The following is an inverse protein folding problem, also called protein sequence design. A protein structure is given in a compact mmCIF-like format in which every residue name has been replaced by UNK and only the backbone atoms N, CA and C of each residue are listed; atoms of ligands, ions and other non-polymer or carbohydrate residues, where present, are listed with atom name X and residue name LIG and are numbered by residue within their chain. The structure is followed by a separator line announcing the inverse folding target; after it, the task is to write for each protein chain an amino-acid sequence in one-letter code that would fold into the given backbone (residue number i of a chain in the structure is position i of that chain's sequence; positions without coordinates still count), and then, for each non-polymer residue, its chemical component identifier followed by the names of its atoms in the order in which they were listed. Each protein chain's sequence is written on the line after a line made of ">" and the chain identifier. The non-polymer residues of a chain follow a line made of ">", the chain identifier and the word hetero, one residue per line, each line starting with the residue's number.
data_IF_954460272255
#
_entry.id   IF_954460272255
#
_cell.length_a   1.000
_cell.length_b   1.000
_cell.length_c   1.000
_cell.angle_alpha   90.00
_cell.angle_beta   90.00
_cell.angle_gamma   90.00
#
_symmetry.space_group_name_H-M   'P 1'
#
loop_
_entity.id
_entity.type
_entity.pdbx_description
1 polymer ?
#
# COMPACT_ATOMS: atom_id res chain seq x y z
N UNK A 1 5.28 23.45 -5.63
CA UNK A 1 5.08 22.20 -4.47
C UNK A 1 6.57 21.35 -4.69
N UNK A 2 6.95 21.64 -3.01
CA UNK A 2 8.07 20.56 -3.11
C UNK A 2 7.75 19.06 -2.64
N UNK A 3 7.54 18.28 -3.48
CA UNK A 3 6.92 17.36 -3.25
C UNK A 3 8.07 16.18 -2.10
N UNK A 4 9.30 16.52 -2.04
CA UNK A 4 10.27 15.65 -1.35
C UNK A 4 9.72 16.39 0.20
N UNK A 5 9.79 17.79 0.28
CA UNK A 5 9.65 17.88 1.37
C UNK A 5 8.59 17.56 2.00
N UNK A 6 7.63 17.91 1.28
CA UNK A 6 6.28 17.15 1.98
C UNK A 6 5.74 15.46 2.11
N UNK A 7 6.90 15.16 1.61
CA UNK A 7 7.04 13.19 1.58
C UNK A 7 7.59 12.99 3.20
N UNK A 8 8.89 13.83 3.36
CA UNK A 8 9.72 13.96 4.63
C UNK A 8 8.78 14.19 5.80
N UNK A 9 8.10 15.06 5.47
CA UNK A 9 7.35 15.28 6.49
C UNK A 9 6.33 14.50 7.06
N UNK A 10 5.63 14.40 6.12
CA UNK A 10 4.53 12.89 6.16
C UNK A 10 5.58 11.87 7.01
N UNK A 11 6.42 11.64 6.57
CA UNK A 11 6.58 10.14 7.03
C UNK A 11 7.93 10.53 9.27
N UNK A 12 8.11 11.62 9.11
CA UNK A 12 8.85 12.19 10.63
C UNK A 12 7.25 11.97 11.30
N UNK A 13 6.59 12.66 10.81
CA UNK A 13 4.85 12.69 11.35
C UNK A 13 4.26 11.23 11.91
N UNK A 14 4.68 10.45 11.41
CA UNK A 14 3.91 9.13 11.36
C UNK A 14 4.65 8.29 12.16
N UNK A 15 6.07 8.92 12.42
CA UNK A 15 7.12 8.23 13.31
C UNK A 15 6.83 8.73 14.61
N UNK A 16 6.36 9.86 14.73
CA UNK A 16 6.11 10.30 16.41
C UNK A 16 4.80 10.62 16.70
N UNK A 17 4.28 10.26 15.44
CA UNK A 17 2.44 9.71 15.92
C UNK A 17 2.73 8.28 16.54
N UNK A 18 3.18 7.31 16.15
CA UNK A 18 3.31 6.64 16.34
C UNK A 18 3.89 5.78 17.72
N UNK A 19 5.01 6.67 17.75
CA UNK A 19 5.74 6.63 19.30
C UNK A 19 4.76 7.00 20.24
N UNK A 20 3.60 7.98 19.99
CA UNK A 20 2.40 8.81 20.93
C UNK A 20 1.58 8.08 21.70
N UNK A 21 1.25 7.39 20.14
CA UNK A 21 -0.05 6.74 19.57
C UNK A 21 -0.17 5.31 19.83
N UNK A 22 -0.35 4.67 21.07
CA UNK A 22 -0.05 2.98 20.78
C UNK A 22 -1.11 2.22 19.66
N UNK A 23 -2.32 2.59 19.78
CA UNK A 23 -3.44 1.71 19.64
C UNK A 23 -3.61 2.02 17.83
N UNK A 24 -3.46 3.06 17.25
CA UNK A 24 -3.69 2.97 15.91
C UNK A 24 -3.00 3.11 14.95
N UNK A 25 -1.74 2.51 14.85
CA UNK A 25 -0.64 2.21 14.38
C UNK A 25 -0.79 2.11 12.73
N UNK A 26 -1.27 0.92 12.44
CA UNK A 26 -2.17 0.54 11.25
C UNK A 26 -2.88 2.12 10.74
N UNK A 27 -3.83 2.57 11.39
CA UNK A 27 -4.42 3.67 10.48
C UNK A 27 -3.36 4.71 10.31
N UNK A 28 -2.10 5.08 10.89
CA UNK A 28 -1.70 6.36 10.79
C UNK A 28 -0.74 5.52 9.82
N UNK A 29 -0.04 4.56 9.61
CA UNK A 29 1.06 3.63 8.52
C UNK A 29 -0.33 4.33 7.15
N UNK A 30 -1.59 3.58 7.31
CA UNK A 30 -2.24 3.60 5.65
C UNK A 30 -2.17 4.88 5.65
N UNK A 31 -3.09 5.36 6.75
CA UNK A 31 -2.79 7.35 5.87
C UNK A 31 -2.19 7.98 5.89
N UNK A 32 -0.72 8.15 6.21
CA UNK A 32 0.48 8.14 6.09
C UNK A 32 0.95 7.64 4.06
N UNK A 33 1.27 6.60 4.13
CA UNK A 33 1.07 5.93 2.55
C UNK A 33 0.28 6.09 1.95
N UNK A 34 -1.12 6.70 2.28
CA UNK A 34 -2.06 7.25 1.28
C UNK A 34 -1.57 8.48 0.28
N UNK A 35 -1.15 8.91 1.80
CA UNK A 35 -0.62 10.35 1.27
C UNK A 35 0.73 10.74 0.49
N UNK A 36 1.48 9.72 1.19
CA UNK A 36 3.15 9.59 0.34
C UNK A 36 3.28 9.06 -0.77
N UNK A 37 2.08 8.07 -1.24
CA UNK A 37 1.75 7.33 -2.05
C UNK A 37 1.32 8.84 -3.75
N UNK A 38 0.00 9.64 -3.17
CA UNK A 38 -0.08 10.25 -3.69
C UNK A 38 0.83 11.51 -4.37
N UNK A 39 1.81 11.54 -3.32
CA UNK A 39 2.67 13.13 -3.56
C UNK A 39 3.68 11.59 -4.73
N UNK A 40 4.43 10.81 -4.91
CA UNK A 40 4.86 10.02 -5.27
C UNK A 40 4.43 10.14 -6.96
N UNK A 41 2.59 9.82 -7.00
CA UNK A 41 2.46 9.42 -8.06
C UNK A 41 2.25 11.37 -8.80
N UNK A 42 1.96 12.31 -8.05
CA UNK A 42 2.01 13.31 -8.64
C UNK A 42 3.78 13.90 -9.42
N UNK A 43 4.94 13.32 -8.24
CA UNK A 43 5.94 13.78 -8.82
C UNK A 43 6.67 12.99 -9.93
N UNK A 44 6.22 11.42 -10.15
CA UNK A 44 6.40 10.79 -11.11
C UNK A 44 6.24 11.49 -12.42
N UNK A 45 4.41 12.23 -12.36
CA UNK A 45 4.07 12.54 -13.23
C UNK A 45 4.85 14.23 -13.93
N UNK A 46 5.46 14.89 -13.37
CA UNK A 46 6.44 16.21 -13.43
C UNK A 46 8.18 15.33 -14.09
N UNK A 47 8.37 14.85 -12.87
CA UNK A 47 9.75 14.84 -13.39
C UNK A 47 10.33 13.23 -13.76
N UNK A 48 9.17 12.27 -13.84
CA UNK A 48 9.40 10.77 -14.15
C UNK A 48 10.02 10.08 -13.22
N UNK A 49 10.11 8.79 -14.13
CA UNK A 49 9.72 7.67 -13.22
C UNK A 49 11.20 7.31 -12.07
N UNK A 50 12.12 7.94 -12.20
CA UNK A 50 13.39 7.95 -11.90
C UNK A 50 13.06 9.04 -10.76
N UNK A 51 12.81 9.53 -10.25
CA UNK A 51 12.40 10.41 -9.04
C UNK A 51 12.19 9.67 -8.14
N UNK A 52 11.27 8.24 -8.07
CA UNK A 52 11.32 7.34 -6.92
C UNK A 52 13.05 7.10 -5.94
N UNK A 53 13.62 6.51 -7.27
CA UNK A 53 15.12 6.39 -6.73
C UNK A 53 15.83 7.16 -6.30
N UNK A 54 15.47 8.75 -6.85
CA UNK A 54 16.10 9.84 -6.31
C UNK A 54 15.95 10.14 -5.00
N UNK A 55 14.55 9.94 -4.54
CA UNK A 55 13.73 10.37 -3.38
C UNK A 55 14.28 9.15 -2.52
N UNK A 56 14.03 7.93 -2.50
CA UNK A 56 14.28 6.89 -1.95
C UNK A 56 15.96 7.18 -1.40
N UNK A 57 16.66 7.85 -2.51
CA UNK A 57 18.40 7.61 -1.44
C UNK A 57 18.57 8.99 -0.40
N UNK A 58 17.94 10.16 -1.29
CA UNK A 58 17.73 11.34 -0.12
C UNK A 58 16.61 10.58 1.06
N UNK A 59 16.26 10.28 1.20
CA UNK A 59 15.44 10.21 2.53
C UNK A 59 16.06 8.91 3.16
N UNK A 60 16.38 8.11 2.88
CA UNK A 60 17.31 7.19 3.46
C UNK A 60 18.29 8.03 4.38
N UNK A 61 19.22 8.93 3.36
CA UNK A 61 20.03 9.54 3.98
C UNK A 61 19.52 10.76 4.71
N UNK A 62 18.67 11.29 4.55
CA UNK A 62 17.94 11.93 5.51
C UNK A 62 17.40 12.33 6.86
N UNK A 63 17.15 10.57 6.64
CA UNK A 63 15.83 10.10 8.37
C UNK A 63 17.11 9.07 8.63
N UNK A 64 17.92 8.93 8.13
CA UNK A 64 18.64 7.43 8.76
C UNK A 64 17.90 6.69 8.92
N UNK A 65 17.04 6.12 7.91
CA UNK A 65 15.97 4.54 7.99
C UNK A 65 15.78 4.18 6.63
N UNK A 66 16.09 3.25 6.04
CA UNK A 66 16.32 2.77 4.81
C UNK A 66 14.39 2.95 4.02
N UNK A 67 14.35 3.79 3.49
CA UNK A 67 13.42 3.94 2.69
C UNK A 67 13.24 3.41 0.97
N UNK A 68 13.31 1.59 0.70
CA UNK A 68 13.77 1.42 -0.22
C UNK A 68 13.50 1.55 -1.57
N UNK A 69 13.58 1.52 -2.86
CA UNK A 69 12.10 1.90 -3.75
C UNK A 69 11.10 1.42 -4.03
N UNK A 70 11.21 -0.20 -3.58
CA UNK A 70 10.09 -1.12 -3.47
C UNK A 70 9.56 -0.31 -2.37
N UNK A 71 10.05 0.22 -1.03
CA UNK A 71 8.73 0.38 -0.35
C UNK A 71 7.84 1.87 -1.25
N UNK A 72 8.85 2.40 -1.53
CA UNK A 72 8.25 3.97 -1.95
C UNK A 72 7.16 3.25 -2.93
N UNK A 73 7.62 2.53 -3.88
CA UNK A 73 6.88 1.97 -5.15
C UNK A 73 5.16 1.51 -4.88
N UNK A 74 5.57 0.83 -3.50
CA UNK A 74 4.23 0.14 -3.13
C UNK A 74 3.54 1.18 -2.34
N UNK A 75 3.93 2.22 -1.91
CA UNK A 75 2.88 2.99 -1.63
C UNK A 75 2.28 4.01 -2.97
N UNK A 76 3.13 4.16 -3.65
CA UNK A 76 2.34 5.00 -5.15
C UNK A 76 1.30 3.99 -5.53
N UNK A 77 1.89 2.77 -5.85
CA UNK A 77 0.79 1.14 -6.01
C UNK A 77 -0.25 1.57 -5.21
N UNK A 78 0.16 1.74 -3.83
CA UNK A 78 -1.28 1.60 -2.73
C UNK A 78 -2.47 2.96 -3.06
N UNK A 79 -1.81 3.85 -3.15
CA UNK A 79 -2.60 5.23 -3.73
C UNK A 79 -3.38 4.77 -5.06
N UNK A 80 -2.57 4.62 -6.31
CA UNK A 80 -2.78 4.01 -7.26
C UNK A 80 -4.18 3.41 -7.71
N UNK A 81 -3.95 2.07 -7.42
CA UNK A 81 -4.45 0.83 -7.18
C UNK A 81 -5.89 0.30 -5.72
N UNK A 82 -5.55 0.94 -4.91
CA UNK A 82 -6.53 0.82 -3.96
C UNK A 82 -7.15 1.67 -3.31
N UNK A 83 -6.57 3.21 -3.26
CA UNK A 83 -7.01 4.00 -2.62
C UNK A 83 -7.85 4.89 -3.71
N UNK A 84 -7.52 5.32 -4.76
CA UNK A 84 -8.53 5.22 -6.00
C UNK A 84 -9.20 4.80 -6.63
N UNK A 85 -9.30 3.16 -5.86
CA UNK A 85 -10.60 2.33 -6.57
C UNK A 85 -11.89 2.45 -5.79
N UNK A 86 -12.85 3.25 -5.87
CA UNK A 86 -14.08 3.51 -5.36
C UNK A 86 -14.54 1.72 -4.85
N UNK A 87 -14.37 0.68 -5.52
CA UNK A 87 -14.69 -0.65 -4.78
C UNK A 87 -14.57 -0.86 -3.35
N UNK A 88 -13.26 -0.38 -3.41
CA UNK A 88 -12.31 -0.74 -2.31
C UNK A 88 -12.15 0.43 -1.46
N UNK A 89 -12.33 1.36 -1.41
CA UNK A 89 -12.03 2.86 -0.29
C UNK A 89 -12.66 2.58 1.32
N UNK A 90 -14.17 1.60 1.14
CA UNK A 90 -14.65 1.51 2.12
C UNK A 90 -13.99 -0.02 3.68
N UNK A 91 -13.33 -0.42 2.45
CA UNK A 91 -12.22 -1.44 3.07
C UNK A 91 -10.81 -1.41 3.56
N UNK A 92 -10.21 -0.53 2.99
CA UNK A 92 -9.08 0.33 2.61
C UNK A 92 -8.27 0.46 4.30
N UNK A 93 -8.98 0.63 5.17
CA UNK A 93 -8.50 0.65 6.25
C UNK A 93 -8.43 -0.72 7.38
N UNK A 94 -8.98 -1.88 6.61
CA UNK A 94 -9.25 -2.69 7.43
C UNK A 94 -7.68 -3.91 7.46
N UNK A 95 -7.54 -3.61 6.43
CA UNK A 95 -6.06 -4.39 6.39
C UNK A 95 -4.82 -3.71 6.81
N UNK A 96 -3.89 -4.44 6.75
CA UNK A 96 -2.64 -4.03 7.26
C UNK A 96 -1.76 -3.59 5.99
N UNK A 97 -0.78 -2.77 6.44
CA UNK A 97 0.01 -2.54 5.26
C UNK A 97 1.00 -3.80 4.81
N UNK A 98 1.28 -4.59 5.97
CA UNK A 98 1.87 -5.94 5.30
C UNK A 98 0.72 -6.73 4.36
N UNK A 99 -0.49 -6.58 4.44
CA UNK A 99 -1.28 -7.38 3.96
C UNK A 99 -1.56 -6.77 2.31
N UNK A 100 -1.77 -5.30 2.48
CA UNK A 100 -1.49 -4.50 1.01
C UNK A 100 -0.24 -4.93 0.18
N UNK A 101 0.85 -4.62 0.89
CA UNK A 101 1.92 -5.17 0.01
C UNK A 101 2.04 -6.40 -0.80
N UNK A 102 1.26 -7.47 -0.05
CA UNK A 102 1.28 -9.26 -0.62
C UNK A 102 0.49 -8.61 -1.80
N UNK A 103 -0.80 -8.06 -2.02
CA UNK A 103 -1.74 -8.12 -3.29
C UNK A 103 -1.51 -6.85 -3.73
N UNK A 104 -0.34 -6.13 -3.37
CA UNK A 104 0.14 -5.25 -4.40
C UNK A 104 0.95 -5.70 -5.68
N UNK A 105 1.52 -6.83 -5.45
CA UNK A 105 2.16 -8.08 -6.19
C UNK A 105 1.36 -8.28 -7.32
N UNK A 106 0.15 -8.53 -6.76
CA UNK A 106 -0.99 -9.27 -8.14
C UNK A 106 -1.36 -7.88 -9.20
N UNK A 107 -1.44 -8.16 -10.41
CA UNK A 107 -1.24 -7.22 -11.72
C UNK A 107 -2.98 -7.32 -11.64
N UNK A 108 -4.10 -8.69 -11.66
CA UNK A 108 -5.35 -8.28 -12.26
C UNK A 108 -6.54 -7.97 -10.66
N UNK A 109 -6.76 -6.52 -10.97
CA UNK A 109 -7.85 -6.38 -9.97
C UNK A 109 -9.10 -7.05 -9.10
N UNK A 110 -9.55 -8.12 -9.95
CA UNK A 110 -10.59 -8.74 -9.39
C UNK A 110 -10.33 -9.70 -8.34
N UNK A 111 -8.58 -10.43 -8.83
CA UNK A 111 -7.88 -11.25 -7.99
C UNK A 111 -7.46 -10.71 -6.55
N UNK A 112 -7.36 -9.22 -7.10
CA UNK A 112 -6.74 -8.41 -5.52
C UNK A 112 -8.05 -8.34 -4.60
N UNK A 113 -9.65 -8.04 -5.50
CA UNK A 113 -10.86 -7.72 -4.78
C UNK A 113 -11.19 -8.77 -3.83
N UNK A 114 -11.25 -10.31 -4.66
CA UNK A 114 -10.97 -11.61 -3.87
C UNK A 114 -10.68 -11.47 -2.58
N UNK A 115 -9.48 -11.68 -3.12
CA UNK A 115 -8.06 -11.74 -1.76
C UNK A 115 -8.50 -10.68 -0.57
N UNK A 116 -9.50 -9.15 -0.75
CA UNK A 116 -9.56 -8.32 0.20
C UNK A 116 -10.81 -9.04 0.57
N UNK A 117 -11.58 -9.00 0.35
CA UNK A 117 -12.69 -9.74 0.78
C UNK A 117 -12.72 -11.26 1.79
N UNK A 118 -11.57 -12.09 0.86
CA UNK A 118 -11.79 -12.98 2.20
C UNK A 118 -11.12 -12.85 3.15
N UNK A 119 -10.33 -11.75 3.14
CA UNK A 119 -9.35 -11.66 4.66
C UNK A 119 -10.30 -10.73 5.56
N UNK A 120 -11.23 -9.95 5.04
CA UNK A 120 -12.11 -9.53 5.54
C UNK A 120 -12.81 -10.18 6.21
N UNK A 121 -13.63 -11.32 5.33
CA UNK A 121 -14.25 -12.24 5.92
C UNK A 121 -14.16 -13.25 6.72
N UNK A 122 -12.58 -13.42 6.61
CA UNK A 122 -12.43 -14.41 7.55
C UNK A 122 -11.21 -14.27 8.44
N UNK A 123 -10.55 -12.90 8.35
CA UNK A 123 -10.06 -12.20 9.51
C UNK A 123 -8.57 -12.87 9.15
N UNK A 124 -7.77 -12.97 8.16
CA UNK A 124 -7.30 -13.39 8.11
C UNK A 124 -5.36 -12.84 7.96
N UNK A 125 -4.66 -13.51 8.58
CA UNK A 125 -3.58 -12.80 9.05
C UNK A 125 -2.54 -13.18 7.77
N UNK A 126 -1.70 -11.71 7.46
CA UNK A 126 -0.54 -12.03 6.68
C UNK A 126 0.00 -13.17 5.87
N UNK A 127 0.34 -14.72 7.05
CA UNK A 127 0.48 -15.56 6.43
C UNK A 127 -0.58 -16.35 5.88
N UNK A 128 -1.66 -16.27 6.07
CA UNK A 128 -2.57 -17.06 6.00
C UNK A 128 -3.13 -16.49 4.31
N UNK A 129 -3.05 -15.32 4.46
CA UNK A 129 -3.28 -14.83 3.10
C UNK A 129 -1.98 -15.01 2.42
N UNK A 130 -1.10 -14.84 2.16
CA UNK A 130 0.07 -15.82 0.98
C UNK A 130 0.08 -17.23 1.47
N UNK A 131 -0.20 -17.73 2.18
CA UNK A 131 -0.84 -19.06 1.71
C UNK A 131 -1.87 -19.34 0.52
N UNK A 132 -2.73 -18.50 1.10
CA UNK A 132 -3.70 -18.68 -0.20
C UNK A 132 -3.50 -18.11 -1.39
N UNK A 133 -2.85 -17.16 -1.59
CA UNK A 133 -2.11 -16.79 -2.64
C UNK A 133 -1.51 -17.77 -3.31
N UNK A 134 -0.78 -18.61 -2.44
CA UNK A 134 0.64 -19.11 -3.45
C UNK A 134 -0.07 -20.93 -3.56
N UNK A 135 -1.49 -20.93 -3.25
CA UNK A 135 -2.54 -21.98 -3.24
C UNK A 135 -3.07 -21.45 -4.93
N UNK A 136 -2.95 -20.57 -4.97
CA UNK A 136 -3.88 -20.15 -6.29
C UNK A 136 -5.63 -20.15 -5.98
N UNK A 137 -5.69 -19.79 -5.06
CA UNK A 137 -7.37 -19.70 -4.73
C UNK A 137 -8.32 -19.51 -5.56
N UNK A 138 -7.70 -17.89 -5.77
CA UNK A 138 -8.87 -17.42 -7.27
C UNK A 138 -8.44 -18.19 -8.52
N UNK A 139 -7.30 -18.47 -8.90
CA UNK A 139 -7.27 -19.21 -10.09
C UNK A 139 -8.28 -20.61 -10.11
N UNK A 140 -8.63 -20.89 -9.26
CA UNK A 140 -9.32 -22.54 -8.95
C UNK A 140 -10.67 -22.33 -8.93
N UNK A 141 -10.96 -20.94 -8.88
CA UNK A 141 -12.42 -20.44 -8.44
C UNK A 141 -13.38 -20.52 -10.26
N UNK A 142 -14.45 -20.91 -10.10
CA UNK A 142 -15.21 -21.43 -11.51
C UNK A 142 -15.38 -20.28 -12.22
N UNK A 143 -15.53 -19.88 -13.50
CA UNK A 143 -15.55 -19.12 -14.02
C UNK A 143 -16.60 -17.80 -13.78
N UNK A 144 -17.29 -18.56 -13.25
CA UNK A 144 -19.09 -17.84 -13.03
C UNK A 144 -18.77 -17.21 -11.67
N UNK A 145 -17.97 -17.40 -10.47
CA UNK A 145 -17.86 -17.09 -9.73
C UNK A 145 -16.51 -15.81 -10.05
N UNK A 146 -16.04 -15.89 -10.60
CA UNK A 146 -14.66 -14.80 -10.90
C UNK A 146 -15.69 -13.51 -11.36
N UNK A 147 -16.48 -13.73 -12.43
CA UNK A 147 -17.44 -12.74 -12.90
C UNK A 147 -18.36 -12.00 -12.24
N UNK A 148 -18.54 -12.30 -10.67
CA UNK A 148 -19.21 -12.29 -9.86
C UNK A 148 -18.49 -10.69 -8.95
N UNK A 149 -17.55 -11.00 -8.80
CA UNK A 149 -16.11 -9.58 -8.02
C UNK A 149 -16.39 -8.52 -8.70
#
# INVERSE_FOLDING_TARGET
>A
MNYYEEIKNKLVDNEITKKIKDYSKNKSDLDTYYYVGKMLSEAGKHYGEGIIKEYSNKLTYDLNKKYSVRTLYNMRLYFEKICCNEKLQPVAAILSWSHYCELLRINNMHEILYYINICKQYNLSKRELITKIKNKEYERLPKESKLKL
#
